data_IF_301411858799
#
_entry.id   IF_301411858799
#
_cell.length_a   1.000
_cell.length_b   1.000
_cell.length_c   1.000
_cell.angle_alpha   90.00
_cell.angle_beta   90.00
_cell.angle_gamma   90.00
#
_symmetry.space_group_name_H-M   'P 1'
#
loop_
_entity.id
_entity.type
_entity.pdbx_description
1 polymer ?
#
# COMPACT_ATOMS: atom_id res chain seq x y z
N UNK A 1 18.79 -1.57 -12.80
CA UNK A 1 17.64 -1.96 -11.76
C UNK A 1 17.27 -3.33 -12.62
N UNK A 2 17.20 -3.92 -11.24
CA UNK A 2 16.56 -5.70 -11.46
C UNK A 2 15.45 -5.81 -10.92
N UNK A 3 14.43 -6.61 -11.64
CA UNK A 3 12.97 -6.94 -11.27
C UNK A 3 13.01 -8.11 -11.28
N UNK A 4 12.55 -8.28 -9.56
CA UNK A 4 12.53 -9.77 -9.44
C UNK A 4 10.58 -9.97 -9.39
N UNK A 5 10.31 -11.30 -10.37
CA UNK A 5 8.79 -11.52 -10.58
C UNK A 5 8.38 -12.98 -9.67
N UNK A 6 7.38 -13.35 -8.58
CA UNK A 6 6.89 -14.18 -8.12
C UNK A 6 5.29 -14.44 -8.71
N UNK A 7 4.85 -15.21 -8.38
CA UNK A 7 3.47 -15.36 -8.92
C UNK A 7 2.16 -14.39 -7.67
N UNK A 8 2.92 -13.52 -6.81
CA UNK A 8 2.44 -12.63 -5.96
C UNK A 8 2.39 -11.56 -6.31
N UNK A 9 3.36 -11.25 -6.84
CA UNK A 9 4.37 -9.88 -6.61
C UNK A 9 5.72 -8.95 -7.75
N UNK A 10 5.07 -8.30 -8.27
CA UNK A 10 6.47 -7.89 -8.89
C UNK A 10 7.33 -6.70 -8.24
N UNK A 11 8.31 -7.20 -8.22
CA UNK A 11 9.73 -6.45 -7.24
C UNK A 11 10.57 -5.37 -8.08
N UNK A 12 10.69 -4.15 -7.88
CA UNK A 12 11.50 -3.62 -8.40
C UNK A 12 12.48 -2.51 -7.20
N UNK A 13 13.70 -2.57 -7.57
CA UNK A 13 15.37 -1.86 -7.01
C UNK A 13 15.11 -0.61 -7.39
N UNK A 14 14.84 0.67 -6.62
CA UNK A 14 15.33 1.87 -6.94
C UNK A 14 16.52 2.78 -5.73
N UNK A 15 17.05 2.94 -6.23
CA UNK A 15 18.12 3.64 -5.03
C UNK A 15 17.30 4.39 -3.85
N UNK A 16 17.67 3.83 -3.20
CA UNK A 16 17.48 4.11 -1.42
C UNK A 16 16.14 3.78 -1.54
N UNK A 17 14.89 2.37 -2.41
CA UNK A 17 14.35 2.16 -2.32
C UNK A 17 13.67 0.96 -2.47
N UNK A 18 12.88 0.08 -2.59
CA UNK A 18 12.12 -1.21 -2.87
C UNK A 18 10.73 -1.12 -3.52
N UNK A 19 10.22 -1.44 -4.27
CA UNK A 19 9.23 -0.95 -4.73
C UNK A 19 8.25 -2.59 -5.21
N UNK A 20 7.36 -2.62 -4.59
CA UNK A 20 6.33 -3.88 -4.63
C UNK A 20 5.20 -3.86 -5.38
N UNK A 21 4.89 -4.01 -6.16
CA UNK A 21 3.84 -4.20 -7.05
C UNK A 21 2.73 -5.75 -6.75
N UNK A 22 1.81 -5.80 -5.67
CA UNK A 22 1.05 -6.78 -5.46
C UNK A 22 0.41 -7.46 -6.82
N UNK A 23 0.14 -8.70 -6.90
CA UNK A 23 -1.10 -9.35 -7.99
C UNK A 23 -2.52 -9.51 -7.21
N UNK A 24 -3.72 -9.90 -7.25
CA UNK A 24 -4.95 -10.63 -6.70
C UNK A 24 -4.77 -11.52 -6.58
N UNK A 25 -3.62 -12.38 -6.11
CA UNK A 25 -3.08 -14.04 -6.01
C UNK A 25 -2.26 -14.16 -4.48
N UNK A 26 -2.63 -14.86 -3.58
CA UNK A 26 -2.26 -15.39 -2.45
C UNK A 26 -2.91 -14.63 -0.98
N UNK A 27 -4.01 -14.38 -1.12
CA UNK A 27 -5.15 -13.69 0.10
C UNK A 27 -6.25 -14.73 0.25
N UNK A 28 -7.59 -14.48 0.87
CA UNK A 28 -8.33 -15.21 1.43
C UNK A 28 -9.60 -14.96 1.24
N UNK A 29 -10.08 -13.50 0.27
CA UNK A 29 -11.29 -12.98 -0.22
C UNK A 29 -11.28 -14.79 -0.98
N UNK A 30 -13.06 -14.08 -1.26
CA UNK A 30 -13.48 -15.21 -2.54
C UNK A 30 -14.11 -14.19 -3.26
N UNK A 31 -14.65 -14.63 -4.54
CA UNK A 31 -15.75 -14.17 -6.12
C UNK A 31 -16.31 -12.37 -5.22
N UNK A 32 -16.98 -11.57 -5.44
CA UNK A 32 -15.59 -11.41 -6.58
C UNK A 32 -13.95 -10.71 -6.71
N UNK A 33 -13.95 -10.39 -5.68
CA UNK A 33 -12.45 -10.10 -4.83
C UNK A 33 -10.86 -11.46 -4.55
N UNK A 34 -11.48 -12.33 -5.21
CA UNK A 34 -10.30 -13.61 -5.17
C UNK A 34 -9.10 -13.31 -5.97
N UNK A 35 -8.19 -13.12 -5.21
CA UNK A 35 -7.95 -13.78 -3.53
C UNK A 35 -7.45 -12.38 -2.42
N UNK A 36 -6.59 -11.64 -2.91
CA UNK A 36 -5.76 -10.54 -2.30
C UNK A 36 -6.06 -9.27 -2.68
N UNK A 37 -7.54 -8.77 -1.55
CA UNK A 37 -8.62 -7.69 -2.06
C UNK A 37 -7.54 -6.77 -0.99
N UNK A 38 -6.98 -5.60 -1.35
CA UNK A 38 -6.76 -4.56 -0.17
C UNK A 38 -7.34 -3.77 0.21
N UNK A 39 -8.29 -3.77 -0.99
CA UNK A 39 -9.34 -2.37 -0.60
C UNK A 39 -10.44 -2.29 0.13
N UNK A 40 -10.23 -1.42 1.16
CA UNK A 40 -11.40 -1.26 2.49
C UNK A 40 -12.98 -0.33 1.76
N UNK A 41 -12.89 -0.14 0.83
CA UNK A 41 -13.63 0.61 0.32
C UNK A 41 -14.48 -0.19 -0.54
N UNK A 42 -14.55 -1.55 -0.61
CA UNK A 42 -15.04 -2.55 -1.53
C UNK A 42 -16.25 -3.30 -0.53
N UNK A 43 -17.24 -4.25 -1.50
CA UNK A 43 -17.75 -4.43 -1.02
C UNK A 43 -17.91 -5.94 -0.61
N UNK A 44 -16.59 -6.02 0.06
CA UNK A 44 -15.40 -7.44 0.38
C UNK A 44 -16.07 -7.56 1.67
N UNK A 45 -15.83 -8.61 2.70
CA UNK A 45 -15.64 -8.92 3.96
C UNK A 45 -14.77 -7.61 4.77
N UNK A 46 -14.66 -7.18 5.79
CA UNK A 46 -13.88 -6.27 6.17
C UNK A 46 -12.54 -7.22 7.01
N UNK A 47 -12.92 -8.37 7.40
CA UNK A 47 -12.19 -9.27 7.92
C UNK A 47 -11.37 -10.23 7.06
N UNK A 48 -11.31 -9.75 6.03
CA UNK A 48 -10.73 -10.71 4.93
C UNK A 48 -9.92 -9.78 4.41
N UNK A 49 -9.82 -8.60 4.08
CA UNK A 49 -9.49 -7.49 3.73
C UNK A 49 -8.45 -7.20 4.60
N UNK A 50 -8.42 -6.69 6.20
CA UNK A 50 -7.57 -6.87 6.98
C UNK A 50 -6.48 -8.37 6.80
N UNK A 51 -6.91 -9.32 6.59
CA UNK A 51 -5.95 -10.43 6.54
C UNK A 51 -5.14 -10.55 5.03
N UNK A 52 -5.80 -9.84 4.15
CA UNK A 52 -5.04 -9.92 3.13
C UNK A 52 -3.86 -8.42 3.26
N UNK A 53 -4.46 -7.51 4.10
CA UNK A 53 -3.41 -6.51 4.24
C UNK A 53 -2.13 -6.93 4.94
N UNK A 54 -2.24 -7.58 6.06
CA UNK A 54 -1.62 -8.27 7.30
C UNK A 54 -0.16 -9.42 6.51
N UNK A 55 -1.08 -10.31 5.21
CA UNK A 55 -0.40 -11.11 4.68
C UNK A 55 0.81 -10.06 3.70
N UNK A 56 -0.07 -8.75 3.36
CA UNK A 56 1.20 -8.23 2.60
C UNK A 56 2.37 -7.69 3.86
N UNK A 57 1.68 -6.85 4.55
CA UNK A 57 2.86 -6.20 5.45
C UNK A 57 3.82 -7.55 6.04
N UNK A 58 3.78 -8.60 5.90
CA UNK A 58 4.24 -9.68 6.42
C UNK A 58 5.37 -10.13 5.21
N UNK A 59 5.18 -10.04 3.65
CA UNK A 59 5.89 -10.02 2.59
C UNK A 59 6.83 -9.19 2.76
N UNK A 60 6.26 -7.68 2.61
CA UNK A 60 7.18 -6.42 2.78
C UNK A 60 8.35 -6.92 4.12
N UNK A 61 8.25 -7.72 5.02
CA UNK A 61 9.11 -8.07 6.19
C UNK A 61 8.46 -6.48 7.33
N UNK A 62 7.44 -6.03 7.17
CA UNK A 62 6.96 -5.09 7.95
C UNK A 62 5.74 -5.16 8.89
N UNK A 63 5.26 -4.49 9.89
CA UNK A 63 4.28 -5.05 10.86
C UNK A 63 3.19 -3.77 10.10
N UNK A 64 1.94 -3.50 10.49
CA UNK A 64 0.91 -3.14 9.91
C UNK A 64 1.19 -1.62 9.98
N UNK A 65 1.51 -1.21 11.59
CA UNK A 65 2.10 0.23 11.77
C UNK A 65 3.27 0.68 10.75
N UNK A 66 3.76 0.03 9.75
CA UNK A 66 5.05 0.20 8.87
C UNK A 66 4.42 0.79 7.74
N UNK A 67 3.54 0.83 7.28
CA UNK A 67 2.15 0.62 6.33
C UNK A 67 1.58 2.47 6.38
N UNK A 68 1.94 3.42 5.61
CA UNK A 68 0.89 4.72 5.26
C UNK A 68 -0.04 4.23 4.25
N UNK A 69 -1.02 4.91 4.56
CA UNK A 69 -2.42 4.88 3.11
C UNK A 69 -3.39 5.81 3.65
N UNK A 70 -3.51 7.01 2.43
CA UNK A 70 -4.92 7.87 2.88
C UNK A 70 -6.03 6.84 1.86
N UNK A 71 -7.05 7.90 1.51
CA UNK A 71 -8.23 8.03 1.15
C UNK A 71 -8.27 8.17 -0.46
N UNK A 72 -8.06 7.50 -1.16
CA UNK A 72 -8.18 8.06 -2.37
C UNK A 72 -9.04 8.77 -3.07
N UNK A 73 -9.40 9.47 -3.72
CA UNK A 73 -10.30 10.28 -4.40
C UNK A 73 -10.31 11.25 -5.75
N UNK A 74 -8.73 10.23 -6.50
CA UNK A 74 -8.70 10.65 -8.06
C UNK A 74 -8.22 12.40 -8.12
N UNK A 75 -8.08 12.74 -6.70
CA UNK A 75 -7.34 13.96 -6.81
C UNK A 75 -5.64 13.97 -7.55
N UNK A 76 -5.19 14.95 -6.86
CA UNK A 76 -3.55 15.38 -7.20
C UNK A 76 -2.44 15.56 -5.96
N UNK A 77 -3.63 15.49 -5.02
CA UNK A 77 -2.61 15.70 -3.28
C UNK A 77 -1.62 15.22 -2.80
N UNK A 78 -0.74 14.88 -2.06
CA UNK A 78 0.32 14.18 -1.76
C UNK A 78 0.29 14.33 -0.02
N UNK A 79 0.85 12.93 0.45
CA UNK A 79 0.73 13.09 1.94
C UNK A 79 2.13 13.02 2.17
N UNK A 80 2.81 13.74 3.34
CA UNK A 80 4.01 13.76 3.21
C UNK A 80 4.42 13.35 5.09
N UNK A 81 5.04 12.25 5.02
CA UNK A 81 5.47 11.31 6.32
C UNK A 81 6.58 11.68 6.28
N UNK A 82 6.95 12.47 7.80
CA UNK A 82 8.00 12.71 8.29
C UNK A 82 7.85 11.95 9.92
N UNK A 83 6.95 11.37 10.12
CA UNK A 83 6.83 10.04 10.94
C UNK A 83 5.97 8.71 10.75
N UNK A 84 6.13 7.30 11.01
CA UNK A 84 5.38 6.47 10.99
C UNK A 84 4.03 6.68 10.92
N UNK A 85 2.67 6.45 10.64
CA UNK A 85 1.38 6.39 10.52
C UNK A 85 1.09 6.09 12.59
N UNK A 86 0.52 6.72 13.09
CA UNK A 86 0.23 6.40 14.58
C UNK A 86 -0.82 5.59 14.28
N UNK A 87 -1.44 4.67 15.14
CA UNK A 87 -2.35 3.94 15.27
C UNK A 87 -3.73 4.14 14.86
N UNK A 88 -3.89 5.46 14.96
CA UNK A 88 -5.43 6.33 14.46
C UNK A 88 -4.93 6.18 12.54
N UNK A 89 -3.86 7.20 12.04
CA UNK A 89 -3.46 7.15 11.01
C UNK A 89 -2.71 5.96 9.92
N UNK A 90 -2.56 4.26 10.54
CA UNK A 90 -2.61 3.41 9.99
C UNK A 90 -3.41 2.93 9.22
N UNK A 91 -3.35 2.58 7.74
CA UNK A 91 -4.23 2.26 6.95
C UNK A 91 -5.29 1.62 6.96
N UNK A 92 -5.90 0.63 8.26
CA UNK A 92 -6.44 -0.41 8.51
C UNK A 92 -7.93 0.21 9.11
N UNK A 93 -7.70 1.31 9.18
CA UNK A 93 -9.55 2.32 9.71
C UNK A 93 -10.38 2.36 8.79
N UNK A 94 -11.13 2.71 9.23
CA UNK A 94 -12.41 3.05 8.37
C UNK A 94 -12.33 4.25 7.33
N UNK A 95 -13.48 4.46 6.70
CA UNK A 95 -12.97 5.27 5.40
C UNK A 95 -12.75 6.62 5.87
N UNK A 96 -14.03 7.05 6.43
CA UNK A 96 -13.97 8.60 7.19
C UNK A 96 -13.13 9.02 8.07
N UNK A 97 -12.06 8.61 8.57
CA UNK A 97 -10.52 8.64 9.35
C UNK A 97 -9.64 8.86 8.48
N UNK A 98 -9.10 8.83 7.63
CA UNK A 98 -7.96 8.73 6.71
C UNK A 98 -8.30 10.14 6.06
N UNK A 99 -6.83 10.79 5.73
CA UNK A 99 -6.86 11.49 5.30
C UNK A 99 -7.07 12.00 3.29
N UNK A 100 -7.13 12.50 2.58
CA UNK A 100 -7.66 11.92 1.43
C UNK A 100 -6.87 13.07 0.32
N UNK A 101 -5.67 11.72 -0.12
CA UNK A 101 -4.44 11.92 -1.16
C UNK A 101 -4.73 10.75 -1.93
N UNK A 102 -4.00 11.28 -2.84
CA UNK A 102 -3.48 10.20 -4.48
C UNK A 102 -2.21 9.27 -4.27
N UNK A 103 -1.44 9.83 -3.40
CA UNK A 103 0.10 10.00 -3.24
C UNK A 103 0.76 9.85 -1.62
N UNK A 104 1.73 9.42 -1.85
CA UNK A 104 2.67 9.92 -0.39
C UNK A 104 4.18 9.28 -1.01
N UNK A 105 4.60 10.86 -0.08
CA UNK A 105 6.28 10.77 0.09
C UNK A 105 7.07 10.81 1.40
N UNK A 106 8.15 10.18 1.75
CA UNK A 106 8.60 10.14 2.83
C UNK A 106 10.22 9.74 2.53
N UNK A 107 10.92 10.07 3.34
CA UNK A 107 12.54 9.99 3.53
C UNK A 107 12.76 8.16 4.72
N UNK A 108 11.86 8.21 5.14
CA UNK A 108 11.62 7.10 6.43
C UNK A 108 12.19 5.74 5.76
N UNK A 109 13.34 5.59 6.56
CA UNK A 109 13.42 4.00 6.09
C UNK A 109 12.75 3.29 6.83
N UNK A 110 11.90 2.35 6.47
CA UNK A 110 11.18 1.05 6.74
C UNK A 110 9.69 1.84 6.76
N UNK A 111 9.52 2.35 6.08
CA UNK A 111 8.09 3.10 6.05
C UNK A 111 7.88 2.88 4.69
N UNK A 112 6.25 1.97 4.52
CA UNK A 112 5.69 1.99 3.12
C UNK A 112 4.83 2.70 2.73
N UNK A 113 5.05 3.18 1.42
CA UNK A 113 3.76 4.09 1.30
C UNK A 113 2.92 3.50 0.56
N UNK A 114 1.67 3.18 0.63
CA UNK A 114 0.85 2.27 -0.31
C UNK A 114 -0.52 2.80 -1.19
N UNK A 115 -0.17 3.10 -2.22
CA UNK A 115 -1.50 3.23 -3.05
C UNK A 115 -2.22 1.98 -3.74
N UNK A 116 -3.46 1.87 -4.10
CA UNK A 116 -4.49 0.46 -4.20
C UNK A 116 -4.67 1.23 -5.69
N UNK A 117 -4.52 0.06 -6.47
CA UNK A 117 -4.98 0.63 -8.03
C UNK A 117 -5.29 -1.45 -8.39
N UNK A 118 -6.39 -0.72 -9.15
CA UNK A 118 -7.05 -2.38 -10.14
C UNK A 118 -7.65 -1.34 -11.49
N UNK A 119 -6.45 -0.65 -11.99
CA UNK A 119 -6.54 -0.22 -13.43
C UNK A 119 -5.95 1.07 -13.68
N UNK A 120 -6.19 1.96 -12.88
CA UNK A 120 -5.50 3.38 -12.70
C UNK A 120 -3.65 3.04 -12.81
N UNK A 121 -2.95 4.16 -13.35
CA UNK A 121 -1.75 3.70 -13.41
C UNK A 121 -1.29 4.28 -12.17
N UNK A 122 0.02 3.24 -10.93
CA UNK A 122 0.58 3.15 -10.42
C UNK A 122 1.89 3.70 -10.55
N UNK A 123 2.55 5.02 -9.81
CA UNK A 123 3.91 5.27 -10.15
C UNK A 123 4.55 5.42 -8.64
N UNK A 124 5.89 4.72 -9.02
CA UNK A 124 6.66 4.70 -7.86
C UNK A 124 8.02 5.57 -8.21
N UNK A 125 8.39 6.15 -7.33
CA UNK A 125 9.82 7.24 -7.74
C UNK A 125 10.60 7.24 -6.49
N UNK A 126 12.10 7.68 -7.07
CA UNK A 126 12.87 7.69 -5.78
C UNK A 126 14.04 8.48 -5.94
N UNK A 127 14.28 9.58 -5.47
CA UNK A 127 15.20 10.35 -5.66
C UNK A 127 16.12 10.63 -4.58
N UNK A 128 17.99 10.58 -4.57
CA UNK A 128 18.41 11.23 -3.57
C UNK A 128 18.18 12.26 -3.09
N UNK A 129 17.67 12.45 -2.22
CA UNK A 129 17.20 13.83 -1.90
C UNK A 129 15.88 14.63 -2.04
N UNK A 130 15.00 14.89 -0.78
CA UNK A 130 13.73 14.46 -0.95
C UNK A 130 12.94 15.59 -2.51
N UNK A 131 11.87 14.63 -2.72
CA UNK A 131 11.19 14.90 -3.89
C UNK A 131 10.27 15.92 -3.53
#
# INVERSE_FOLDING_TARGET
MSAIRSPSSIEVGLPGARVVFSTRLGGVSTAPYDSLNLGMLTADEPSRVRENRARLAATLGLGESAIAMGRQVHGAELASWAEPPTPDQAGYRQPGEMIEVDGHVSDLEGLALLVLTADCLPVALASPGQV
#
